data_IF_096743808355
#
_entry.id   IF_096743808355
#
_cell.length_a   1.000
_cell.length_b   1.000
_cell.length_c   1.000
_cell.angle_alpha   90.00
_cell.angle_beta   90.00
_cell.angle_gamma   90.00
#
_symmetry.space_group_name_H-M   'P 1'
#
loop_
_entity.id
_entity.type
_entity.pdbx_description
1 polymer ?
#
# COMPACT_ATOMS: atom_id res chain seq x y z
N UNK A 1 -26.73 -48.23 -51.26
CA UNK A 1 -26.13 -49.45 -51.91
C UNK A 1 -25.50 -50.35 -50.58
N UNK A 2 -25.53 -51.43 -50.65
CA UNK A 2 -24.59 -52.20 -49.72
C UNK A 2 -23.83 -51.81 -48.63
N UNK A 3 -24.83 -52.97 -47.62
CA UNK A 3 -24.55 -54.41 -47.44
C UNK A 3 -23.28 -55.04 -47.12
N UNK A 4 -23.11 -55.56 -46.39
CA UNK A 4 -22.49 -56.73 -45.73
C UNK A 4 -21.63 -57.78 -46.66
N UNK A 5 -20.30 -58.00 -45.67
CA UNK A 5 -19.60 -58.73 -46.39
C UNK A 5 -19.68 -59.99 -44.78
N UNK A 6 -19.79 -61.13 -45.06
CA UNK A 6 -20.45 -62.53 -44.32
C UNK A 6 -18.98 -63.02 -44.04
N UNK A 7 -18.48 -63.57 -43.18
CA UNK A 7 -17.90 -64.91 -43.24
C UNK A 7 -18.62 -66.04 -42.27
N UNK A 8 -18.80 -67.44 -42.23
CA UNK A 8 -19.11 -68.45 -41.84
C UNK A 8 -18.14 -69.50 -41.90
N UNK A 9 -18.22 -69.79 -40.39
CA UNK A 9 -18.27 -71.59 -39.88
C UNK A 9 -17.00 -71.58 -39.33
N UNK A 10 -16.79 -72.46 -38.43
CA UNK A 10 -16.05 -73.60 -37.82
C UNK A 10 -17.07 -74.47 -36.61
N UNK A 11 -16.92 -75.11 -36.78
CA UNK A 11 -17.52 -76.18 -36.00
C UNK A 11 -17.23 -76.56 -34.51
N UNK A 12 -17.74 -77.17 -33.55
CA UNK A 12 -17.73 -78.11 -32.62
C UNK A 12 -16.43 -78.24 -31.62
N UNK A 13 -16.57 -78.32 -30.70
CA UNK A 13 -15.98 -79.15 -29.45
C UNK A 13 -17.04 -78.84 -28.29
N UNK A 14 -17.23 -80.44 -27.93
CA UNK A 14 -17.89 -80.91 -27.03
C UNK A 14 -17.73 -80.69 -25.70
N UNK A 15 -19.00 -80.45 -25.30
CA UNK A 15 -19.14 -80.35 -23.28
C UNK A 15 -20.81 -80.13 -23.00
N UNK A 16 -20.74 -81.61 -22.33
CA UNK A 16 -22.17 -81.91 -21.53
C UNK A 16 -22.52 -80.84 -21.09
N UNK A 17 -23.47 -80.28 -20.68
CA UNK A 17 -23.77 -79.39 -19.52
C UNK A 17 -24.44 -80.41 -17.88
N UNK A 18 -24.10 -79.78 -17.04
CA UNK A 18 -24.32 -80.29 -15.72
C UNK A 18 -25.32 -79.27 -15.37
N UNK A 19 -26.88 -79.99 -15.16
CA UNK A 19 -27.73 -78.95 -14.50
C UNK A 19 -27.34 -78.55 -13.02
N UNK A 20 -27.36 -77.89 -12.54
CA UNK A 20 -27.49 -76.99 -11.55
C UNK A 20 -28.59 -76.29 -11.42
N UNK A 21 -29.31 -76.48 -10.81
CA UNK A 21 -30.82 -75.18 -10.08
C UNK A 21 -30.22 -73.89 -9.57
N UNK A 22 -30.34 -73.09 -10.28
CA UNK A 22 -30.09 -71.60 -9.80
C UNK A 22 -31.28 -71.69 -8.50
N UNK A 23 -30.85 -71.39 -7.72
CA UNK A 23 -31.59 -70.54 -6.38
C UNK A 23 -31.06 -69.12 -6.57
N UNK A 24 -32.70 -68.24 -6.28
CA UNK A 24 -31.98 -66.59 -6.13
C UNK A 24 -31.54 -66.32 -4.51
N UNK A 25 -30.67 -65.64 -4.93
CA UNK A 25 -30.11 -64.79 -3.78
C UNK A 25 -30.89 -63.74 -3.48
N UNK A 26 -32.14 -64.25 -3.13
CA UNK A 26 -33.09 -63.00 -2.56
C UNK A 26 -33.53 -63.04 -1.40
N UNK A 27 -32.85 -63.72 -0.44
CA UNK A 27 -33.31 -63.60 0.88
C UNK A 27 -32.09 -63.97 1.60
N UNK A 28 -32.04 -62.42 2.30
CA UNK A 28 -30.85 -62.22 3.28
C UNK A 28 -31.15 -60.47 3.66
N UNK A 29 -32.40 -60.93 5.09
CA UNK A 29 -33.25 -60.27 5.11
C UNK A 29 -32.54 -59.64 6.79
N UNK A 30 -32.64 -58.08 7.05
CA UNK A 30 -32.34 -57.49 8.15
C UNK A 30 -30.83 -57.63 8.77
N UNK A 31 -29.87 -56.55 8.48
CA UNK A 31 -29.08 -56.49 9.22
C UNK A 31 -29.87 -55.81 10.75
N UNK A 32 -29.93 -56.86 11.58
CA UNK A 32 -29.57 -56.18 13.15
C UNK A 32 -29.06 -55.48 13.74
N UNK A 33 -29.50 -54.65 13.45
CA UNK A 33 -28.65 -53.44 14.27
C UNK A 33 -29.23 -53.94 15.48
N UNK A 34 -28.49 -54.30 16.52
CA UNK A 34 -28.28 -54.55 18.04
C UNK A 34 -28.48 -52.86 18.54
N UNK A 35 -29.39 -52.74 19.11
CA UNK A 35 -29.80 -51.29 19.83
C UNK A 35 -29.32 -51.55 21.46
N UNK A 36 -28.25 -51.50 21.91
CA UNK A 36 -27.62 -51.87 23.24
C UNK A 36 -28.21 -50.91 23.99
N UNK A 37 -28.82 -50.80 24.50
CA UNK A 37 -29.42 -49.32 25.58
C UNK A 37 -28.11 -48.87 26.42
N UNK A 38 -27.44 -47.93 25.68
CA UNK A 38 -26.49 -47.15 26.50
C UNK A 38 -26.98 -46.67 27.94
N UNK A 39 -26.47 -46.34 29.10
CA UNK A 39 -27.06 -46.40 30.27
C UNK A 39 -27.00 -44.73 30.80
N UNK A 40 -26.12 -44.62 30.03
CA UNK A 40 -24.92 -42.86 30.21
C UNK A 40 -25.56 -41.91 29.03
N UNK A 41 -27.05 -41.34 29.89
CA UNK A 41 -26.61 -40.09 28.72
C UNK A 41 -25.68 -38.72 29.27
N UNK A 42 -24.63 -38.92 28.38
CA UNK A 42 -23.46 -37.80 28.17
C UNK A 42 -24.52 -36.45 27.79
N UNK A 43 -24.45 -35.80 28.97
CA UNK A 43 -24.89 -34.13 28.46
C UNK A 43 -23.60 -33.43 28.07
N UNK A 44 -23.68 -33.47 26.64
CA UNK A 44 -22.79 -32.85 25.73
C UNK A 44 -22.60 -31.67 26.16
N UNK A 45 -21.53 -30.35 26.92
CA UNK A 45 -22.04 -29.39 27.12
C UNK A 45 -21.28 -28.32 26.20
N UNK A 46 -21.65 -28.55 25.24
CA UNK A 46 -21.28 -27.86 23.47
C UNK A 46 -22.29 -26.45 23.29
N UNK A 47 -21.92 -25.38 23.57
CA UNK A 47 -22.80 -23.89 23.29
C UNK A 47 -21.44 -23.27 21.85
N UNK A 48 -22.81 -22.92 20.99
CA UNK A 48 -21.99 -21.94 20.13
C UNK A 48 -22.44 -20.61 20.11
N UNK A 49 -21.66 -19.82 19.89
CA UNK A 49 -21.68 -18.13 19.85
C UNK A 49 -21.67 -17.62 18.00
N UNK A 50 -22.24 -17.03 17.57
CA UNK A 50 -22.00 -16.21 16.26
C UNK A 50 -21.79 -14.75 16.49
N UNK A 51 -20.34 -14.57 16.66
CA UNK A 51 -19.68 -12.80 16.92
C UNK A 51 -19.66 -12.36 15.13
N UNK A 52 -20.19 -11.52 14.97
CA UNK A 52 -20.22 -10.64 13.71
C UNK A 52 -19.34 -9.63 13.66
N UNK A 53 -18.14 -9.81 13.22
CA UNK A 53 -16.59 -8.96 12.81
C UNK A 53 -16.73 -8.30 12.26
N UNK A 54 -16.54 -6.68 11.47
CA UNK A 54 -16.35 -5.57 10.96
C UNK A 54 -14.99 -5.59 11.08
N UNK A 55 -14.17 -5.26 9.97
CA UNK A 55 -12.65 -5.08 10.08
C UNK A 55 -12.61 -3.61 8.36
N UNK A 56 -12.64 -2.90 8.73
CA UNK A 56 -12.00 -1.91 8.33
C UNK A 56 -11.27 -2.05 7.17
N UNK A 57 -11.71 -1.59 5.70
CA UNK A 57 -9.93 -1.69 4.85
C UNK A 57 -10.20 -0.12 4.70
N UNK A 58 -9.09 0.64 5.16
CA UNK A 58 -8.54 1.45 4.46
C UNK A 58 -8.62 2.51 3.02
N UNK A 59 -9.56 3.07 2.84
CA UNK A 59 -9.38 3.77 0.97
C UNK A 59 -8.03 4.18 1.03
N UNK A 60 -7.10 4.19 -0.53
CA UNK A 60 -6.21 5.01 -0.63
C UNK A 60 -6.14 6.34 -1.18
N UNK A 61 -5.45 6.92 -0.92
CA UNK A 61 -5.11 8.22 -1.73
C UNK A 61 -4.52 7.98 -3.01
N UNK A 62 -5.10 8.99 -4.14
CA UNK A 62 -4.52 8.41 -5.31
C UNK A 62 -4.41 10.54 -5.87
N UNK A 63 -3.18 10.58 -6.47
CA UNK A 63 -2.88 12.00 -6.89
C UNK A 63 -3.13 11.64 -8.20
N UNK A 64 -3.67 13.26 -8.65
CA UNK A 64 -4.22 13.19 -10.03
C UNK A 64 -3.77 14.76 -10.31
N UNK A 65 -2.79 14.93 -11.65
CA UNK A 65 -2.19 16.31 -12.19
C UNK A 65 -3.52 16.79 -12.55
N UNK A 66 -3.58 18.16 -12.16
CA UNK A 66 -4.47 18.92 -12.52
C UNK A 66 -3.27 20.56 -13.40
N UNK A 67 -3.48 20.61 -14.45
CA UNK A 67 -2.80 21.22 -15.35
C UNK A 67 -3.37 23.38 -15.51
N UNK A 68 -4.62 23.12 -14.83
CA UNK A 68 -5.64 24.48 -14.58
C UNK A 68 -5.19 24.98 -13.25
N UNK A 69 -4.69 24.29 -12.29
CA UNK A 69 -4.41 24.55 -10.51
C UNK A 69 -3.41 25.00 -10.44
N UNK A 70 -2.85 26.17 -9.57
CA UNK A 70 -1.31 26.35 -9.27
C UNK A 70 -0.66 25.03 -8.63
N UNK A 71 1.00 25.72 -9.18
CA UNK A 71 1.83 24.29 -8.12
C UNK A 71 1.60 24.49 -6.84
N UNK A 72 1.19 23.22 -6.18
CA UNK A 72 1.44 23.40 -4.63
C UNK A 72 0.07 23.81 -3.65
N UNK A 73 -1.11 24.05 -4.68
CA UNK A 73 -2.14 23.74 -4.40
C UNK A 73 -2.79 22.03 -4.31
N UNK A 74 -4.11 21.70 -3.65
CA UNK A 74 -4.36 20.78 -3.43
C UNK A 74 -6.21 20.88 -3.33
N UNK A 75 -6.89 19.89 -3.85
CA UNK A 75 -8.39 19.93 -3.99
C UNK A 75 -8.85 18.55 -4.29
N UNK A 76 -9.41 18.04 -3.23
CA UNK A 76 -10.29 16.77 -3.02
C UNK A 76 -11.31 16.96 -4.25
N UNK A 77 -11.05 16.13 -5.10
CA UNK A 77 -11.87 16.03 -6.66
C UNK A 77 -12.84 14.73 -5.81
N UNK A 78 -12.37 13.84 -5.72
CA UNK A 78 -13.73 12.97 -4.64
C UNK A 78 -13.13 12.33 -3.14
N UNK A 79 -14.13 12.53 -2.22
CA UNK A 79 -13.47 11.89 -0.84
C UNK A 79 -13.69 10.06 -0.80
N UNK A 80 -13.97 9.53 -1.55
CA UNK A 80 -13.92 8.30 -1.85
C UNK A 80 -14.98 7.89 -0.79
N UNK A 81 -14.81 6.34 -0.31
CA UNK A 81 -15.13 5.70 1.22
C UNK A 81 -14.34 4.61 1.81
N UNK A 82 -14.54 4.37 2.66
CA UNK A 82 -13.66 3.09 3.02
C UNK A 82 -14.58 2.09 2.82
N UNK A 83 -13.47 0.93 3.17
CA UNK A 83 -14.31 -0.10 2.98
C UNK A 83 -14.79 -1.17 4.23
N UNK A 84 -15.40 -2.24 3.86
CA UNK A 84 -15.66 -3.19 4.87
C UNK A 84 -16.08 -4.66 4.68
N UNK A 85 -14.60 -5.09 5.83
CA UNK A 85 -14.97 -6.98 5.28
C UNK A 85 -15.74 -7.01 6.76
N UNK A 86 -16.67 -7.76 6.47
CA UNK A 86 -17.47 -8.62 7.60
C UNK A 86 -17.39 -10.00 7.67
N UNK A 87 -17.32 -10.63 8.73
CA UNK A 87 -16.90 -11.86 9.11
C UNK A 87 -17.79 -12.27 9.98
N UNK A 88 -18.84 -13.44 10.00
CA UNK A 88 -19.47 -14.27 10.72
C UNK A 88 -18.79 -15.48 11.54
N UNK A 89 -18.15 -15.19 12.66
CA UNK A 89 -17.44 -16.20 13.29
C UNK A 89 -18.39 -16.85 14.20
N UNK A 90 -18.39 -18.17 14.22
CA UNK A 90 -18.59 -19.74 15.22
C UNK A 90 -17.79 -19.85 15.98
N UNK A 91 -17.92 -19.67 17.58
CA UNK A 91 -17.17 -20.23 18.33
C UNK A 91 -17.97 -21.22 19.01
N UNK A 92 -17.14 -22.10 19.30
CA UNK A 92 -17.78 -23.33 19.60
C UNK A 92 -17.12 -23.48 21.13
N UNK A 93 -17.77 -23.51 22.49
CA UNK A 93 -17.41 -23.40 23.82
C UNK A 93 -17.55 -24.96 24.32
N UNK A 94 -16.95 -25.41 24.92
CA UNK A 94 -17.47 -26.68 25.96
C UNK A 94 -16.59 -26.39 27.47
N UNK A 95 -17.11 -26.89 28.24
CA UNK A 95 -17.08 -26.31 29.83
C UNK A 95 -16.50 -24.70 30.15
N UNK A 96 -17.42 -23.64 29.42
CA UNK A 96 -17.04 -22.42 28.88
C UNK A 96 -15.50 -22.08 28.34
N UNK A 97 -14.66 -23.19 27.99
CA UNK A 97 -14.05 -22.43 27.33
C UNK A 97 -13.96 -22.45 25.49
N UNK A 98 -13.28 -21.76 24.76
CA UNK A 98 -13.22 -21.90 23.54
C UNK A 98 -12.82 -23.73 23.43
N UNK A 99 -13.41 -24.10 22.12
CA UNK A 99 -12.90 -25.44 21.79
C UNK A 99 -12.96 -25.24 20.55
N UNK A 100 -13.25 -24.40 19.31
CA UNK A 100 -13.39 -24.20 17.93
C UNK A 100 -13.88 -22.82 17.68
N UNK A 101 -13.28 -21.97 16.93
CA UNK A 101 -13.49 -20.60 15.88
C UNK A 101 -13.78 -21.20 14.22
N UNK A 102 -14.86 -21.25 13.53
CA UNK A 102 -15.06 -21.37 12.37
C UNK A 102 -15.34 -19.82 11.89
N UNK A 103 -15.39 -19.71 10.40
CA UNK A 103 -15.51 -18.39 9.90
C UNK A 103 -16.64 -18.80 9.06
N UNK A 104 -17.73 -18.91 9.29
CA UNK A 104 -19.30 -19.27 8.60
C UNK A 104 -19.00 -18.29 7.05
N UNK A 105 -18.68 -17.23 7.35
CA UNK A 105 -18.76 -16.25 5.94
C UNK A 105 -18.16 -15.30 6.29
N UNK A 106 -17.59 -14.23 4.58
CA UNK A 106 -16.99 -13.20 4.70
C UNK A 106 -17.80 -12.69 3.50
N UNK A 107 -18.04 -11.12 4.19
CA UNK A 107 -18.23 -10.53 3.13
C UNK A 107 -17.49 -9.26 3.06
N UNK A 108 -17.41 -8.82 1.82
CA UNK A 108 -16.32 -7.71 1.72
C UNK A 108 -16.83 -6.64 0.61
N UNK A 109 -17.41 -5.59 1.22
CA UNK A 109 -17.89 -3.93 0.78
C UNK A 109 -16.11 -3.18 0.44
N UNK A 110 -15.78 -3.27 -0.70
CA UNK A 110 -14.53 -2.51 -1.48
C UNK A 110 -14.51 -1.24 -1.19
N UNK A 111 -13.61 -0.57 -0.27
CA UNK A 111 -12.92 0.77 -0.43
C UNK A 111 -12.75 1.08 -2.16
N UNK A 112 -13.42 2.49 -1.83
CA UNK A 112 -13.14 3.58 -3.14
C UNK A 112 -12.40 4.40 -2.54
N UNK A 113 -11.22 4.84 -3.57
CA UNK A 113 -10.05 5.82 -3.22
C UNK A 113 -10.76 7.25 -2.90
N UNK A 114 -10.09 7.75 -2.38
CA UNK A 114 -9.68 9.34 -2.43
C UNK A 114 -8.80 9.87 -3.28
N UNK A 115 -9.47 10.59 -4.26
CA UNK A 115 -9.28 11.46 -5.29
C UNK A 115 -8.35 12.57 -5.31
N UNK A 116 -7.12 12.93 -4.98
CA UNK A 116 -6.74 14.76 -4.96
C UNK A 116 -6.19 14.76 -6.00
N UNK A 117 -6.50 15.98 -6.34
CA UNK A 117 -6.17 16.89 -7.38
C UNK A 117 -4.82 17.68 -6.93
N UNK A 118 -3.71 17.68 -7.98
CA UNK A 118 -2.27 18.04 -7.67
C UNK A 118 -2.07 19.48 -8.50
N UNK A 119 -2.52 20.59 -8.31
CA UNK A 119 -2.00 21.49 -9.28
C UNK A 119 -0.43 21.71 -9.77
N UNK A 120 -0.68 21.98 -11.25
CA UNK A 120 0.67 22.01 -11.97
C UNK A 120 1.30 22.79 -12.98
N UNK A 121 -0.12 23.55 -12.51
CA UNK A 121 -0.14 25.14 -13.42
C UNK A 121 1.17 25.91 -12.75
N UNK A 122 2.59 26.34 -13.51
CA UNK A 122 3.03 27.21 -13.20
C UNK A 122 2.74 28.81 -13.63
N UNK A 123 2.70 29.61 -12.63
CA UNK A 123 2.79 31.04 -12.56
C UNK A 123 3.85 31.63 -11.79
N UNK A 124 4.33 32.72 -12.88
CA UNK A 124 5.94 33.57 -12.74
C UNK A 124 5.11 35.00 -11.84
N UNK A 125 5.60 35.10 -10.51
CA UNK A 125 5.56 36.30 -9.96
C UNK A 125 6.79 37.16 -9.95
N UNK A 126 6.61 37.87 -8.82
CA UNK A 126 7.94 38.95 -8.84
C UNK A 126 8.02 39.28 -7.33
N UNK A 127 9.37 39.46 -7.04
CA UNK A 127 9.66 39.79 -5.44
C UNK A 127 10.87 40.67 -5.17
N UNK A 128 10.53 42.44 -4.49
CA UNK A 128 11.38 43.10 -4.44
C UNK A 128 12.96 42.23 -3.19
N UNK A 129 13.94 42.62 -4.07
CA UNK A 129 14.90 41.60 -2.91
C UNK A 129 16.11 42.99 -3.28
N UNK A 130 17.14 42.72 -2.28
CA UNK A 130 18.40 43.63 -2.12
C UNK A 130 18.89 43.80 -3.66
N UNK A 131 18.89 42.74 -4.51
CA UNK A 131 19.23 42.53 -5.60
C UNK A 131 18.75 42.82 -6.80
N UNK A 132 17.61 43.46 -6.66
CA UNK A 132 16.65 43.61 -7.55
C UNK A 132 15.30 43.09 -7.46
N UNK A 133 14.67 43.51 -8.78
CA UNK A 133 13.13 42.62 -8.77
C UNK A 133 13.47 41.43 -9.60
N UNK A 134 13.33 39.85 -8.82
CA UNK A 134 13.45 38.65 -9.18
C UNK A 134 12.05 37.88 -9.38
N UNK A 135 12.44 37.20 -10.90
CA UNK A 135 11.00 36.20 -11.03
C UNK A 135 11.52 35.08 -10.38
N UNK A 136 10.31 34.56 -9.78
CA UNK A 136 10.11 33.58 -9.23
C UNK A 136 8.40 32.41 -9.61
N UNK A 137 8.68 31.18 -9.98
CA UNK A 137 7.43 30.53 -9.86
C UNK A 137 6.50 29.59 -9.07
N UNK A 138 7.42 29.64 -7.28
CA UNK A 138 6.80 28.86 -6.13
C UNK A 138 7.46 29.72 -5.26
N UNK A 139 6.63 30.17 -4.23
CA UNK A 139 6.98 30.42 -2.81
C UNK A 139 6.65 29.02 -2.33
N UNK A 140 7.45 28.77 -0.94
CA UNK A 140 7.22 27.84 -0.17
C UNK A 140 7.62 28.23 0.73
N UNK A 141 7.15 27.54 2.26
CA UNK A 141 7.66 27.70 3.70
C UNK A 141 8.50 26.11 3.99
N UNK A 142 9.56 26.64 4.52
CA UNK A 142 10.74 25.81 4.49
C UNK A 142 11.60 26.07 6.15
N UNK A 143 11.82 25.06 6.69
CA UNK A 143 12.27 24.83 7.76
C UNK A 143 13.88 25.18 7.40
N UNK A 144 14.31 25.83 7.67
CA UNK A 144 15.92 26.22 7.33
C UNK A 144 16.78 26.14 8.58
N UNK A 145 17.81 25.61 8.71
CA UNK A 145 19.26 24.76 9.41
C UNK A 145 20.47 25.65 8.66
N UNK A 146 21.59 25.02 9.16
CA UNK A 146 22.98 26.01 8.24
C UNK A 146 23.86 24.61 8.35
N UNK A 147 24.89 24.60 7.95
CA UNK A 147 26.12 23.97 7.73
C UNK A 147 27.21 24.21 7.14
N UNK A 148 28.29 23.72 7.32
CA UNK A 148 29.82 23.79 7.12
C UNK A 148 30.80 22.96 6.29
N UNK A 149 31.82 22.88 5.96
CA UNK A 149 32.54 22.29 5.33
C UNK A 149 33.71 21.43 6.85
N UNK A 150 33.75 21.99 7.58
CA UNK A 150 34.72 22.24 8.71
C UNK A 150 34.82 20.85 9.55
N UNK A 151 33.74 19.89 9.35
CA UNK A 151 33.26 18.78 10.35
C UNK A 151 34.32 17.72 9.72
N UNK A 152 34.45 17.00 10.90
CA UNK A 152 35.60 15.54 10.28
C UNK A 152 34.63 14.52 9.74
N UNK A 153 35.00 14.36 8.95
CA UNK A 153 34.88 13.28 7.59
C UNK A 153 33.87 14.45 6.53
N UNK A 154 33.65 15.32 6.29
CA UNK A 154 33.03 15.89 5.12
C UNK A 154 34.09 16.50 4.38
N UNK A 155 33.02 16.58 3.41
CA UNK A 155 33.87 16.69 1.92
C UNK A 155 33.64 18.37 1.26
N UNK A 156 34.81 18.37 0.58
CA UNK A 156 34.03 19.87 0.31
C UNK A 156 33.50 19.71 -1.01
N UNK A 157 32.79 18.85 -1.88
CA UNK A 157 31.81 18.96 -2.83
C UNK A 157 30.40 18.39 -2.50
N UNK A 158 29.66 18.84 -3.05
CA UNK A 158 27.93 18.60 -3.03
C UNK A 158 27.49 17.46 -4.23
N UNK A 159 26.52 17.13 -3.67
CA UNK A 159 25.90 16.20 -4.45
C UNK A 159 25.99 16.33 -6.03
N UNK A 160 26.02 17.79 -6.27
CA UNK A 160 26.20 17.80 -7.69
C UNK A 160 27.21 17.93 -8.01
N UNK A 161 28.39 18.19 -7.18
CA UNK A 161 30.22 18.14 -7.44
C UNK A 161 30.27 19.69 -7.83
N UNK A 162 29.54 20.98 -7.12
CA UNK A 162 30.32 22.00 -7.03
C UNK A 162 30.58 22.21 -5.77
N UNK A 163 31.44 23.03 -5.23
CA UNK A 163 31.89 23.17 -4.11
C UNK A 163 31.26 24.00 -3.17
N UNK A 164 31.12 23.55 -1.87
CA UNK A 164 30.31 23.78 -0.78
C UNK A 164 30.18 25.26 0.14
N UNK A 165 29.73 25.82 0.40
CA UNK A 165 29.61 27.01 0.89
C UNK A 165 28.82 27.99 0.72
N UNK A 166 28.73 29.63 0.88
CA UNK A 166 27.67 30.27 0.79
C UNK A 166 27.50 30.04 -0.87
N UNK A 167 25.94 30.22 -0.69
CA UNK A 167 25.17 30.11 -1.99
C UNK A 167 25.34 28.78 -2.74
N UNK A 168 24.82 27.66 -1.54
CA UNK A 168 24.96 26.33 -2.05
C UNK A 168 23.97 25.56 -0.48
N UNK A 169 22.64 25.27 -1.40
CA UNK A 169 22.23 24.58 -0.32
C UNK A 169 21.72 23.30 -0.05
N UNK A 170 21.56 22.74 0.90
CA UNK A 170 20.93 20.84 0.73
C UNK A 170 19.73 20.90 0.83
N UNK A 171 18.92 20.00 0.12
CA UNK A 171 17.59 20.06 0.12
C UNK A 171 17.23 18.09 -0.17
N UNK A 172 15.73 18.26 0.07
CA UNK A 172 15.47 17.21 -0.67
C UNK A 172 14.78 17.26 -1.97
N UNK A 173 15.92 16.22 -3.06
CA UNK A 173 15.42 16.23 -4.17
C UNK A 173 13.75 16.21 -4.80
N UNK A 174 12.96 15.66 -3.39
CA UNK A 174 11.39 14.61 -4.22
C UNK A 174 10.77 16.11 -4.07
N UNK A 175 11.44 17.19 -3.38
CA UNK A 175 10.70 18.53 -2.63
C UNK A 175 11.10 19.70 -3.84
N UNK A 176 12.29 20.01 -3.97
CA UNK A 176 13.28 20.91 -4.38
C UNK A 176 14.52 19.64 -4.96
N UNK A 177 14.26 20.26 -6.60
CA UNK A 177 15.04 19.27 -7.72
C UNK A 177 16.29 19.83 -7.20
N UNK A 178 17.40 19.03 -7.42
CA UNK A 178 18.87 19.87 -7.74
C UNK A 178 18.83 20.29 -8.68
N UNK A 179 19.88 21.95 -8.91
CA UNK A 179 20.53 22.73 -9.55
C UNK A 179 19.44 23.54 -9.93
N UNK A 180 17.95 23.55 -8.77
CA UNK A 180 17.28 25.07 -8.86
C UNK A 180 17.75 25.83 -7.98
N UNK A 181 17.92 27.15 -8.99
CA UNK A 181 18.42 28.36 -7.85
C UNK A 181 16.82 28.75 -6.93
N UNK A 182 17.26 29.63 -6.06
CA UNK A 182 16.01 30.12 -4.97
C UNK A 182 16.80 31.33 -4.58
N UNK A 183 16.00 32.14 -4.39
CA UNK A 183 16.22 33.17 -3.05
C UNK A 183 15.97 33.23 -1.88
N UNK A 184 16.54 33.04 -0.92
CA UNK A 184 16.22 32.47 0.85
C UNK A 184 16.58 34.22 1.44
N UNK A 185 15.47 34.88 1.86
CA UNK A 185 15.48 36.30 2.46
C UNK A 185 16.40 36.09 3.97
N UNK A 186 17.71 37.13 4.16
CA UNK A 186 18.62 36.92 4.66
C UNK A 186 19.93 36.37 4.34
N UNK A 187 19.42 35.49 3.69
CA UNK A 187 20.73 34.86 3.16
C UNK A 187 21.52 34.49 1.71
N UNK A 188 20.47 35.01 0.31
CA UNK A 188 20.98 35.95 -0.39
C UNK A 188 19.96 34.64 -1.44
N UNK A 189 20.94 34.67 -2.48
CA UNK A 189 20.81 33.66 -3.76
C UNK A 189 21.24 32.66 -3.56
N UNK A 190 20.89 31.14 -4.11
CA UNK A 190 22.05 29.90 -3.62
C UNK A 190 20.74 29.07 -4.87
N UNK A 191 21.71 27.83 -5.09
CA UNK A 191 21.25 26.74 -5.87
C UNK A 191 21.34 25.66 -5.06
N UNK A 192 20.65 24.91 -5.13
CA UNK A 192 20.08 23.65 -4.72
C UNK A 192 20.57 22.72 -4.99
N UNK A 193 22.72 22.32 -4.45
CA UNK A 193 23.67 21.85 -4.80
C UNK A 193 24.17 20.20 -4.08
N UNK A 194 23.54 20.54 -2.61
CA UNK A 194 23.51 19.12 -2.12
C UNK A 194 22.38 18.87 -1.57
N UNK A 195 22.70 17.29 -0.76
CA UNK A 195 21.56 16.35 0.07
C UNK A 195 22.31 16.16 1.33
N UNK A 196 21.43 16.23 2.41
CA UNK A 196 21.33 15.28 3.47
C UNK A 196 20.41 14.43 4.11
N UNK A 197 21.36 13.80 4.75
CA UNK A 197 20.23 12.31 5.07
C UNK A 197 18.95 12.50 6.33
N UNK A 198 19.28 14.19 6.83
CA UNK A 198 18.37 14.46 7.44
C UNK A 198 17.69 15.71 6.95
N UNK A 199 17.88 16.31 5.92
CA UNK A 199 17.15 17.27 5.00
C UNK A 199 16.16 15.98 4.24
N UNK A 200 15.13 16.24 5.17
CA UNK A 200 14.02 15.51 4.17
C UNK A 200 12.43 16.23 4.18
N UNK A 201 11.88 16.33 3.22
CA UNK A 201 10.45 16.69 3.18
C UNK A 201 10.92 19.00 3.06
N UNK A 202 9.82 19.14 3.65
CA UNK A 202 10.40 21.24 3.38
C UNK A 202 11.38 21.29 4.56
N UNK A 203 12.31 20.91 4.31
CA UNK A 203 13.63 21.38 4.99
C UNK A 203 14.96 21.66 4.52
N UNK A 204 15.79 22.46 4.19
CA UNK A 204 16.73 22.92 3.64
C UNK A 204 18.10 23.62 4.80
N UNK A 205 19.02 22.94 4.09
CA UNK A 205 20.40 23.40 5.11
C UNK A 205 21.38 24.23 4.11
N UNK A 206 21.32 25.69 4.49
CA UNK A 206 22.00 26.65 3.90
C UNK A 206 23.78 26.37 4.33
N UNK A 207 24.57 26.68 3.29
CA UNK A 207 25.70 26.43 3.15
C UNK A 207 26.33 27.92 3.76
N UNK A 208 26.99 27.56 4.18
CA UNK A 208 28.27 28.65 5.24
C UNK A 208 30.01 28.54 4.85
N UNK A 209 30.77 29.44 4.69
CA UNK A 209 32.21 28.90 4.89
C UNK A 209 32.55 28.32 6.16
N UNK A 210 31.90 28.74 7.74
CA UNK A 210 32.03 28.78 8.47
C UNK A 210 30.55 28.47 9.49
N UNK A 211 29.86 27.54 9.86
CA UNK A 211 28.84 27.50 10.41
C UNK A 211 28.58 28.43 11.97
N UNK A 212 29.64 28.60 12.57
CA UNK A 212 29.97 29.12 13.72
C UNK A 212 30.17 30.18 13.90
N UNK A 213 30.05 30.91 12.45
CA UNK A 213 30.53 32.51 12.25
C UNK A 213 29.17 33.00 11.60
N UNK A 214 28.39 31.90 11.04
CA UNK A 214 27.34 31.89 10.60
C UNK A 214 26.67 33.03 10.98
N UNK A 215 25.60 33.98 10.14
CA UNK A 215 24.45 35.04 10.79
C UNK A 215 23.24 34.00 10.07
N UNK A 216 23.22 33.07 11.31
CA UNK A 216 21.99 32.03 10.73
C UNK A 216 21.19 31.43 11.68
N UNK A 217 20.51 31.93 12.39
CA UNK A 217 19.62 31.11 13.08
C UNK A 217 18.56 30.16 12.80
N UNK A 218 18.58 28.81 12.84
CA UNK A 218 17.25 27.70 12.06
C UNK A 218 15.87 28.07 12.61
N UNK A 219 14.86 28.44 11.73
CA UNK A 219 13.86 29.03 11.79
C UNK A 219 13.08 28.68 10.25
N UNK A 220 12.12 28.98 10.53
CA UNK A 220 11.01 28.95 9.29
C UNK A 220 11.22 30.40 8.85
N UNK A 221 11.03 29.68 7.36
CA UNK A 221 11.38 30.93 6.02
C UNK A 221 10.85 31.03 4.95
N UNK A 222 10.48 31.87 4.01
CA UNK A 222 9.44 31.84 2.91
C UNK A 222 10.68 32.14 1.89
N UNK A 223 11.37 30.62 1.17
CA UNK A 223 11.72 30.24 -0.36
C UNK A 223 11.06 31.15 -1.10
N UNK A 224 11.66 31.45 -2.37
CA UNK A 224 11.20 31.75 -3.79
C UNK A 224 12.22 30.35 -4.66
N UNK A 225 11.70 29.77 -5.40
CA UNK A 225 12.19 29.53 -6.16
C UNK A 225 12.20 29.78 -7.44
N UNK A 226 13.06 30.27 -8.06
CA UNK A 226 13.51 30.72 -9.41
C UNK A 226 13.99 29.68 -10.30
N UNK A 227 14.33 30.40 -12.02
CA UNK A 227 14.81 29.50 -13.29
C UNK A 227 16.08 29.22 -13.03
#
# INVERSE_FOLDING_TARGET
MVAVVLSACLIFSLGTRINFKTTQASEITQEQVLSIPQPIKTDSEFRTELETKQIKIERQIVYKDDPEMEIGEEKVIEEGSDGVKTQVIKTTYHLDKVYDQEVLSTEITPAKDKIIGKGTKIVWRTVNTPYGEIKYWRKMRVWATHYDSKCRGCDDWTAIGIRQGKGVIAVDPKVIKLRSKVYVPGYGLAVAGDTGGAIKGNIIDLGFEDAHTADWSARFVDIYLLN
#
